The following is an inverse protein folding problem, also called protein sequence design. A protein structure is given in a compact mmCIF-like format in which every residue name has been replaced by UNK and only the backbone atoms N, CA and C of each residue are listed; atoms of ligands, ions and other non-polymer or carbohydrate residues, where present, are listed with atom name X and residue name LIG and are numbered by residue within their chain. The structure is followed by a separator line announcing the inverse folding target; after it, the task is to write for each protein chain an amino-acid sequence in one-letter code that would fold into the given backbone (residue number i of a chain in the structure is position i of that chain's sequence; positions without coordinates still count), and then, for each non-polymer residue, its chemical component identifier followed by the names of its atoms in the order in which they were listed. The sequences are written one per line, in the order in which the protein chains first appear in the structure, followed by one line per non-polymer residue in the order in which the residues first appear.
data_IF_025044256602
#
_entry.id   IF_025044256602
#
_cell.length_a   1.000
_cell.length_b   1.000
_cell.length_c   1.000
_cell.angle_alpha   90.00
_cell.angle_beta   90.00
_cell.angle_gamma   90.00
#
_symmetry.space_group_name_H-M   'P 1'
#
loop_
_entity.id
_entity.type
_entity.pdbx_description
1 polymer ?
#
# COMPACT_ATOMS: atom_id res chain seq x y z
N UNK A 1 -17.83 17.40 13.02
CA UNK A 1 -17.11 17.39 12.80
C UNK A 1 -16.23 16.28 12.14
N UNK A 2 -14.94 16.02 11.25
CA UNK A 2 -14.36 14.80 10.47
C UNK A 2 -14.21 14.19 11.96
N UNK A 3 -14.45 12.61 11.85
CA UNK A 3 -14.01 12.06 12.29
C UNK A 3 -12.81 11.04 12.01
N UNK A 4 -12.24 10.39 13.16
CA UNK A 4 -10.50 9.59 12.46
C UNK A 4 -11.63 8.40 11.29
N UNK A 5 -12.38 8.13 11.58
CA UNK A 5 -12.84 7.50 10.69
C UNK A 5 -13.16 8.01 9.66
N UNK A 6 -13.93 8.84 9.32
CA UNK A 6 -13.73 10.12 7.76
C UNK A 6 -12.71 10.14 7.39
N UNK A 7 -11.60 10.22 7.97
CA UNK A 7 -10.13 10.63 7.27
C UNK A 7 -9.81 9.53 6.77
N UNK A 8 -9.99 8.30 7.32
CA UNK A 8 -9.00 7.27 6.95
C UNK A 8 -10.41 6.80 5.49
N UNK A 9 -11.47 6.59 5.25
CA UNK A 9 -12.24 6.38 4.43
C UNK A 9 -11.57 7.36 3.09
N UNK A 10 -11.52 8.92 3.48
CA UNK A 10 -11.40 9.42 2.32
C UNK A 10 -9.64 9.25 2.14
N UNK A 11 -8.91 8.58 2.45
CA UNK A 11 -7.59 8.64 2.52
C UNK A 11 -7.56 6.80 1.36
N UNK A 12 -8.69 6.55 1.68
CA UNK A 12 -9.06 5.60 1.04
C UNK A 12 -9.56 5.13 -0.20
N UNK A 13 -9.87 6.19 -0.58
CA UNK A 13 -10.51 6.57 -1.84
C UNK A 13 -9.26 7.25 -2.57
N UNK A 14 -8.95 7.99 -1.91
CA UNK A 14 -7.43 8.59 -2.69
C UNK A 14 -6.49 8.34 -3.20
N UNK A 15 -6.30 6.58 -2.15
CA UNK A 15 -5.65 5.87 -2.64
C UNK A 15 -5.95 4.94 -4.30
N UNK A 16 -7.02 4.64 -4.00
CA UNK A 16 -7.35 4.10 -4.86
C UNK A 16 -7.64 5.21 -6.39
N UNK A 17 -7.81 6.04 -6.34
CA UNK A 17 -7.57 6.93 -7.45
C UNK A 17 -6.09 7.44 -7.80
N UNK A 18 -5.18 7.26 -6.37
CA UNK A 18 -4.04 6.78 -7.12
C UNK A 18 -3.25 6.11 -7.38
N UNK A 19 -3.62 5.05 -7.54
CA UNK A 19 -3.43 3.20 -7.69
C UNK A 19 -4.26 3.38 -9.80
N UNK A 20 -5.17 4.03 -9.91
CA UNK A 20 -5.52 4.39 -10.98
C UNK A 20 -5.01 5.20 -12.08
N UNK A 21 -4.35 6.21 -11.06
CA UNK A 21 -3.46 7.72 -12.18
C UNK A 21 -1.75 6.51 -12.23
N UNK A 22 -1.51 6.04 -11.23
CA UNK A 22 0.08 5.37 -11.65
C UNK A 22 -0.01 4.11 -13.19
N UNK A 23 -1.49 3.34 -12.53
CA UNK A 23 -1.49 2.26 -13.55
C UNK A 23 -1.81 3.13 -15.12
N UNK A 24 -2.51 4.18 -15.28
CA UNK A 24 -3.03 5.19 -16.50
C UNK A 24 -1.30 5.86 -17.10
N UNK A 25 -0.31 6.16 -15.74
CA UNK A 25 1.33 6.33 -16.10
C UNK A 25 1.48 5.56 -16.53
N UNK A 26 1.58 4.30 -16.24
CA UNK A 26 2.59 3.29 -16.94
C UNK A 26 2.10 2.71 -18.82
N UNK A 27 0.85 3.31 -18.82
CA UNK A 27 0.21 2.97 -20.33
C UNK A 27 1.20 3.78 -21.09
N UNK A 28 0.74 5.45 -20.47
CA UNK A 28 0.92 6.48 -21.01
C UNK A 28 2.46 6.94 -21.47
N UNK A 29 3.30 6.17 -20.70
CA UNK A 29 4.80 6.24 -20.82
C UNK A 29 5.16 5.94 -22.31
N UNK A 30 4.84 5.04 -22.87
CA UNK A 30 5.21 4.82 -24.72
C UNK A 30 4.77 5.98 -25.45
N UNK A 31 3.85 7.03 -24.75
CA UNK A 31 3.75 7.40 -25.57
C UNK A 31 4.26 9.30 -25.25
N UNK A 32 5.04 9.13 -24.26
CA UNK A 32 5.16 10.49 -23.55
C UNK A 32 6.18 11.45 -24.52
N UNK A 33 6.80 10.83 -25.59
CA UNK A 33 7.31 12.00 -26.70
C UNK A 33 6.50 12.44 -27.52
N UNK A 34 5.79 11.16 -27.82
CA UNK A 34 4.60 12.05 -28.64
C UNK A 34 3.37 13.16 -28.23
N UNK A 35 2.91 13.23 -26.99
CA UNK A 35 2.48 13.57 -26.11
C UNK A 35 2.60 14.06 -24.76
N UNK A 36 4.07 14.73 -24.25
CA UNK A 36 4.27 14.91 -23.40
C UNK A 36 3.52 15.76 -22.11
N UNK A 37 2.71 16.78 -22.60
CA UNK A 37 1.96 17.89 -21.94
C UNK A 37 0.86 16.54 -21.34
N UNK A 38 0.38 15.80 -22.07
CA UNK A 38 -0.39 14.58 -21.15
C UNK A 38 0.09 13.77 -19.97
N UNK A 39 1.38 13.62 -20.44
CA UNK A 39 1.81 12.71 -19.90
C UNK A 39 2.09 13.28 -18.25
N UNK A 40 2.77 14.49 -18.67
CA UNK A 40 2.99 15.27 -17.41
C UNK A 40 1.68 16.04 -16.33
N UNK A 41 0.63 15.82 -17.28
CA UNK A 41 -0.33 15.97 -16.22
C UNK A 41 -1.22 14.96 -15.54
N UNK A 42 -0.82 13.75 -15.99
CA UNK A 42 -1.31 12.59 -15.45
C UNK A 42 -0.03 12.46 -14.19
N UNK A 43 1.49 12.80 -14.10
CA UNK A 43 2.48 12.96 -12.94
C UNK A 43 2.27 13.59 -12.00
N UNK A 44 1.44 15.39 -12.83
CA UNK A 44 1.14 16.20 -11.44
C UNK A 44 -0.03 15.83 -10.91
N UNK A 45 -1.22 14.93 -11.31
CA UNK A 45 -2.34 14.27 -10.70
C UNK A 45 -1.61 13.45 -9.50
N UNK A 46 -0.60 12.25 -10.34
CA UNK A 46 -0.17 11.67 -9.18
C UNK A 46 0.42 11.78 -7.90
N UNK A 47 1.37 13.41 -8.19
CA UNK A 47 1.91 13.78 -6.80
C UNK A 47 1.12 14.63 -6.15
N UNK A 48 -0.93 15.49 -6.91
CA UNK A 48 -1.23 16.05 -6.02
C UNK A 48 -2.18 15.05 -5.46
N UNK A 49 -2.59 13.53 -5.38
CA UNK A 49 -3.18 12.88 -4.28
C UNK A 49 -1.80 12.17 -3.69
N UNK A 50 -0.69 12.08 -3.74
CA UNK A 50 0.31 11.80 -2.86
C UNK A 50 0.39 12.82 -1.43
N UNK A 51 0.34 14.67 -1.78
CA UNK A 51 -0.15 15.56 -1.49
C UNK A 51 -1.14 15.73 -0.77
N UNK A 52 -2.04 15.51 -0.99
CA UNK A 52 -3.45 15.31 -0.56
C UNK A 52 -3.51 14.03 0.89
N UNK A 53 -3.13 13.36 0.43
CA UNK A 53 -2.44 11.84 1.36
C UNK A 53 -2.22 12.36 2.55
N UNK A 54 -0.92 13.11 2.30
CA UNK A 54 -0.14 13.66 3.97
C UNK A 54 -0.85 14.75 4.22
N UNK A 55 -1.23 15.80 3.67
CA UNK A 55 -1.94 16.49 4.38
C UNK A 55 -3.79 16.07 5.10
N UNK A 56 -4.51 14.70 4.44
CA UNK A 56 -4.96 14.23 5.48
C UNK A 56 -4.28 13.57 6.55
N UNK A 57 -3.13 13.41 6.89
CA UNK A 57 -2.24 12.81 7.75
C UNK A 57 -2.01 13.87 8.85
N UNK A 58 -1.82 14.86 8.66
CA UNK A 58 -1.42 15.77 9.23
C UNK A 58 -2.78 16.38 10.18
N UNK A 59 -4.06 16.08 9.71
CA UNK A 59 -4.84 17.29 10.01
C UNK A 59 -4.70 16.86 11.92
N UNK A 60 -4.76 17.72 12.43
CA UNK A 60 -5.44 17.40 14.20
C UNK A 60 -6.83 17.24 14.07
N UNK A 61 -7.04 15.96 14.32
CA UNK A 61 -7.89 15.21 14.91
C UNK A 61 -8.22 15.08 16.33
N UNK A 62 -9.02 16.04 16.87
CA UNK A 62 -9.71 16.35 18.32
C UNK A 62 -10.46 14.51 18.97
N UNK A 63 -9.64 13.88 19.42
CA UNK A 63 -10.58 12.98 19.58
C UNK A 63 -11.28 13.85 21.18
N UNK A 64 -12.59 13.77 21.12
CA UNK A 64 -13.48 13.77 22.29
C UNK A 64 -13.68 12.69 23.16
N UNK A 65 -12.74 13.40 24.34
CA UNK A 65 -12.53 12.64 25.69
C UNK A 65 -13.86 11.16 26.28
N UNK A 66 -15.68 11.84 25.10
CA UNK A 66 -16.51 10.93 25.89
C UNK A 66 -16.10 9.81 25.15
N UNK A 67 -15.49 9.45 24.39
CA UNK A 67 -15.47 8.07 23.28
C UNK A 67 -14.04 7.39 24.40
N UNK A 68 -13.42 8.04 25.64
CA UNK A 68 -12.48 6.75 26.15
C UNK A 68 -12.83 6.83 27.93
N UNK A 69 -14.28 6.06 27.92
CA UNK A 69 -14.52 5.77 29.21
C UNK A 69 -12.96 4.76 29.79
N UNK A 70 -12.47 5.48 30.28
CA UNK A 70 -11.09 5.44 31.25
C UNK A 70 -12.02 5.62 32.97
N UNK A 71 -13.00 4.39 33.31
CA UNK A 71 -12.84 4.56 34.25
C UNK A 71 -11.78 4.51 35.23
N UNK A 72 -11.76 5.25 36.50
CA UNK A 72 -10.46 5.60 37.27
C UNK A 72 -10.25 3.85 37.88
N UNK A 73 -8.93 3.41 37.82
CA UNK A 73 -8.75 2.35 38.27
C UNK A 73 -7.38 2.24 38.51
N UNK A 74 -7.53 2.68 39.62
CA UNK A 74 -5.72 2.98 40.17
C UNK A 74 -5.71 1.47 40.54
N UNK A 75 -4.52 0.95 39.48
CA UNK A 75 -3.53 -0.42 39.48
C UNK A 75 -2.44 -0.34 40.25
N UNK A 76 -2.06 0.18 41.47
CA UNK A 76 -0.79 0.25 41.63
C UNK A 76 0.04 -1.12 40.99
N UNK A 77 0.96 -0.55 39.80
CA UNK A 77 2.03 -1.54 39.14
C UNK A 77 3.33 -1.47 39.99
N UNK A 78 3.12 -2.80 41.01
CA UNK A 78 4.28 -3.07 41.64
C UNK A 78 5.58 -3.62 40.93
N UNK A 79 6.38 -3.23 40.48
CA UNK A 79 7.11 -4.01 39.87
C UNK A 79 8.20 -5.28 40.80
N UNK A 80 8.27 -6.73 40.10
CA UNK A 80 8.48 -7.74 40.98
C UNK A 80 9.76 -7.82 40.15
N UNK A 81 11.05 -7.26 40.91
CA UNK A 81 12.01 -7.84 40.69
C UNK A 81 12.70 -9.64 40.82
N UNK A 82 13.06 -10.12 40.23
CA UNK A 82 13.74 -11.01 40.00
C UNK A 82 14.75 -11.46 39.29
N UNK A 83 15.73 -11.09 39.87
CA UNK A 83 17.33 -11.55 39.35
C UNK A 83 17.87 -13.12 40.35
N UNK A 84 18.81 -13.66 39.76
CA UNK A 84 19.35 -14.66 38.95
C UNK A 84 19.37 -16.27 39.30
N UNK A 85 19.66 -17.11 38.20
CA UNK A 85 19.72 -18.52 38.93
C UNK A 85 20.17 -19.09 37.57
N UNK A 86 21.47 -19.83 37.77
CA UNK A 86 22.43 -20.76 36.84
C UNK A 86 21.50 -21.75 36.73
N UNK A 87 22.59 -22.66 35.62
CA UNK A 87 23.12 -23.92 34.82
C UNK A 87 21.81 -23.91 34.43
N UNK A 88 21.82 -24.80 32.77
CA UNK A 88 23.07 -25.22 32.11
C UNK A 88 22.73 -26.72 31.47
N UNK A 89 22.52 -26.54 30.34
CA UNK A 89 22.15 -27.40 29.44
C UNK A 89 22.19 -27.03 27.99
N UNK A 90 23.03 -27.96 27.75
CA UNK A 90 23.40 -28.84 26.17
C UNK A 90 23.61 -28.05 24.60
N UNK A 91 24.65 -28.71 24.57
CA UNK A 91 24.62 -28.02 22.71
C UNK A 91 24.59 -29.36 22.01
N UNK A 92 23.74 -28.51 20.68
CA UNK A 92 23.32 -29.62 19.94
C UNK A 92 23.66 -28.91 18.09
N UNK A 93 24.69 -29.57 17.49
CA UNK A 93 25.04 -29.42 16.46
C UNK A 93 23.68 -29.90 15.11
N UNK A 94 23.11 -29.10 14.87
CA UNK A 94 22.72 -29.05 13.45
C UNK A 94 22.69 -28.33 12.22
N UNK A 95 23.50 -28.41 11.63
CA UNK A 95 23.83 -27.58 10.18
C UNK A 95 22.78 -27.80 9.35
N UNK A 96 21.93 -26.62 8.55
CA UNK A 96 21.74 -26.70 7.24
C UNK A 96 22.13 -25.19 6.61
N UNK A 97 22.98 -25.38 5.39
CA UNK A 97 22.91 -24.40 4.50
C UNK A 97 22.05 -24.63 3.45
N UNK A 98 21.26 -23.47 3.18
CA UNK A 98 21.02 -23.28 2.26
C UNK A 98 20.13 -22.36 1.52
N UNK A 99 20.72 -21.43 1.34
CA UNK A 99 20.23 -20.08 0.35
C UNK A 99 20.82 -20.69 -0.95
N UNK A 100 20.31 -20.56 -2.16
CA UNK A 100 19.96 -19.64 -2.91
C UNK A 100 18.64 -19.57 -3.52
N UNK A 101 18.06 -18.15 -4.15
CA UNK A 101 17.94 -17.89 -5.20
C UNK A 101 17.45 -18.98 -6.81
N UNK A 102 16.36 -18.54 -7.20
CA UNK A 102 16.24 -18.83 -8.43
C UNK A 102 14.25 -18.86 -8.89
N UNK A 103 13.90 -18.49 -9.88
CA UNK A 103 12.78 -18.67 -10.13
C UNK A 103 11.72 -17.41 -10.51
N UNK A 104 11.67 -16.73 -11.43
CA UNK A 104 10.88 -15.95 -11.72
C UNK A 104 9.97 -16.42 -13.28
N UNK A 105 9.14 -17.33 -12.88
CA UNK A 105 8.29 -17.86 -14.20
C UNK A 105 7.50 -16.74 -14.53
N UNK A 106 7.65 -16.43 -15.67
CA UNK A 106 6.58 -15.51 -16.30
C UNK A 106 5.40 -16.06 -16.63
N UNK A 107 4.38 -16.52 -16.55
CA UNK A 107 3.49 -17.23 -17.01
C UNK A 107 2.94 -16.85 -18.43
N UNK A 108 3.61 -16.65 -19.49
CA UNK A 108 3.03 -15.91 -20.72
C UNK A 108 1.82 -16.95 -21.47
N UNK A 109 0.74 -16.36 -20.45
CA UNK A 109 -1.10 -17.14 -21.61
C UNK A 109 -0.90 -16.68 -22.81
N UNK A 110 -0.78 -17.56 -24.01
CA UNK A 110 -0.96 -17.82 -25.13
C UNK A 110 -2.34 -17.02 -25.29
N UNK A 111 -2.57 -15.88 -26.27
CA UNK A 111 -3.94 -15.81 -26.25
C UNK A 111 -4.08 -16.34 -27.85
N UNK A 112 -5.25 -17.03 -28.11
CA UNK A 112 -5.98 -17.84 -29.12
C UNK A 112 -5.77 -17.05 -30.34
N UNK A 113 -5.04 -17.19 -31.84
CA UNK A 113 -5.42 -16.49 -32.56
C UNK A 113 -7.05 -16.56 -33.26
N UNK A 114 -7.30 -15.75 -34.36
CA UNK A 114 -7.84 -16.10 -35.27
C UNK A 114 -9.63 -14.94 -35.24
N UNK A 115 -9.32 -14.42 -35.61
CA UNK A 115 -11.00 -13.56 -36.13
C UNK A 115 -10.61 -13.29 -37.88
N UNK A 116 -10.45 -13.54 -38.96
CA UNK A 116 -10.08 -13.09 -39.80
C UNK A 116 -11.59 -12.46 -40.64
N UNK A 117 -11.01 -11.01 -40.89
CA UNK A 117 -11.47 -10.79 -42.15
C UNK A 117 -12.96 -11.00 -42.90
N UNK A 118 -13.80 -10.17 -43.84
CA UNK A 118 -14.91 -9.72 -44.28
C UNK A 118 -15.86 -8.87 -43.35
N UNK A 119 -16.90 -8.17 -44.48
CA UNK A 119 -16.40 -7.60 -45.77
C UNK A 119 -16.76 -5.90 -45.45
N UNK A 120 -17.04 -5.30 -46.56
CA UNK A 120 -17.46 -4.43 -47.65
C UNK A 120 -18.36 -3.73 -47.21
N UNK A 121 -18.45 -2.45 -47.13
CA UNK A 121 -19.49 -1.24 -47.85
C UNK A 121 -20.62 -1.61 -48.07
N UNK A 122 -21.12 0.02 -47.16
CA UNK A 122 -22.51 0.13 -47.47
C UNK A 122 -23.10 1.31 -47.33
N UNK A 123 -23.13 2.20 -48.49
CA UNK A 123 -23.42 3.44 -48.59
C UNK A 123 -23.59 4.69 -48.49
#
# INVERSE_FOLDING_TARGET
MLTVADIFKRIERIKKDLEYVRNFAEKWREQRERFPQIYEGILAQEREFERKIEELRRLPVQASAESLGVGEGSGEIRPRVSAPGSTGGRLDKGGDKASPSSGIEAKVRKRPAGAEREEAGAR
#
